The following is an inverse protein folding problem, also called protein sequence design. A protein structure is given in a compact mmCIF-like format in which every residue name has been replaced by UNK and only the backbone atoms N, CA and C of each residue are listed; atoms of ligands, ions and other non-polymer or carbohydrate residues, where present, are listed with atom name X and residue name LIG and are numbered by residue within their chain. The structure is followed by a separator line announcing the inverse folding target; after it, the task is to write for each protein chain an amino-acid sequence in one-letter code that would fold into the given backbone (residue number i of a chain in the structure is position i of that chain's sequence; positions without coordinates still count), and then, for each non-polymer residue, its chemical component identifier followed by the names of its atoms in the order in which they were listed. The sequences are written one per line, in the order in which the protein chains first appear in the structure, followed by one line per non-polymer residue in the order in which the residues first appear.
data_IF_897604759792
#
_entry.id   IF_897604759792
#
_cell.length_a   1.000
_cell.length_b   1.000
_cell.length_c   1.000
_cell.angle_alpha   90.00
_cell.angle_beta   90.00
_cell.angle_gamma   90.00
#
_symmetry.space_group_name_H-M   'P 1'
#
loop_
_entity.id
_entity.type
_entity.pdbx_description
1 polymer ?
#
# COMPACT_ATOMS: atom_id res chain seq x y z
N UNK A 1 -17.62 5.41 0.11
CA UNK A 1 -16.75 5.93 1.10
C UNK A 1 -15.06 6.68 0.03
N UNK A 2 -14.83 7.59 0.32
CA UNK A 2 -12.98 7.80 -0.09
C UNK A 2 -12.21 7.21 0.58
N UNK A 3 -11.91 6.39 0.22
CA UNK A 3 -10.19 5.86 1.08
C UNK A 3 -9.00 6.15 0.75
N UNK A 4 -8.79 7.25 -0.43
CA UNK A 4 -7.59 7.54 -0.90
C UNK A 4 -7.57 8.21 -1.40
N UNK A 5 -7.60 9.62 -1.04
CA UNK A 5 -7.75 11.14 -1.75
C UNK A 5 -6.00 11.55 -2.51
N UNK A 6 -6.01 12.50 -3.59
CA UNK A 6 -4.57 13.38 -4.00
C UNK A 6 -3.40 13.58 -3.15
N UNK A 7 -4.07 13.98 -1.57
CA UNK A 7 -3.25 15.17 -0.99
C UNK A 7 -2.81 13.75 0.27
N UNK A 8 -3.53 12.82 0.10
CA UNK A 8 -3.01 11.70 1.34
C UNK A 8 -1.63 10.86 0.66
N UNK A 9 -1.72 10.38 -0.83
CA UNK A 9 -0.51 10.19 -1.67
C UNK A 9 0.72 11.55 -1.84
N UNK A 10 0.29 12.72 -1.75
CA UNK A 10 0.89 13.56 -2.19
C UNK A 10 1.78 13.79 -1.02
N UNK A 11 1.39 13.73 0.23
CA UNK A 11 2.33 13.80 1.35
C UNK A 11 2.78 12.73 1.68
N UNK A 12 3.21 11.80 1.10
CA UNK A 12 4.41 10.69 1.29
C UNK A 12 5.58 11.03 0.56
N UNK A 13 5.33 11.70 -0.30
CA UNK A 13 6.54 12.85 -0.86
C UNK A 13 7.27 13.85 -0.14
N UNK A 14 8.35 13.71 -0.14
CA UNK A 14 9.55 14.66 0.36
C UNK A 14 10.37 15.53 0.21
N UNK A 15 9.85 16.40 -1.03
CA UNK A 15 9.98 17.40 -1.77
C UNK A 15 11.13 17.74 -0.86
N UNK A 16 12.42 18.28 -1.73
CA UNK A 16 13.90 18.85 -1.56
C UNK A 16 13.72 20.32 -1.22
N UNK A 17 12.40 20.87 -1.33
CA UNK A 17 12.74 22.66 -1.35
C UNK A 17 11.56 22.69 0.25
N UNK A 18 12.42 23.23 1.31
CA UNK A 18 11.81 23.59 2.65
C UNK A 18 9.93 24.29 2.33
N UNK A 19 9.83 24.53 1.70
CA UNK A 19 8.09 25.07 1.43
C UNK A 19 7.37 23.91 1.07
N UNK A 20 7.98 23.05 -0.12
CA UNK A 20 7.49 21.58 -0.03
C UNK A 20 7.41 20.74 0.22
N UNK A 21 8.22 20.89 1.06
CA UNK A 21 8.55 19.27 2.76
C UNK A 21 7.74 19.48 3.69
N UNK A 22 7.18 20.97 3.72
CA UNK A 22 6.16 21.24 4.70
C UNK A 22 4.86 21.33 3.97
N UNK A 23 4.95 21.57 3.26
CA UNK A 23 3.35 21.36 2.20
C UNK A 23 3.73 20.75 0.75
N UNK A 24 3.39 19.53 -0.05
CA UNK A 24 3.68 19.06 -0.75
C UNK A 24 2.34 18.94 -1.83
N UNK A 25 1.14 19.65 -1.86
CA UNK A 25 0.28 19.96 -2.86
C UNK A 25 0.58 21.15 -3.34
N UNK A 26 1.62 22.01 -2.53
CA UNK A 26 2.04 23.50 -3.59
C UNK A 26 3.19 23.73 -3.90
N UNK A 27 3.05 22.05 -4.81
CA UNK A 27 4.34 21.47 -5.90
C UNK A 27 3.78 21.09 -7.12
N UNK A 28 1.97 20.72 -6.28
CA UNK A 28 1.61 20.10 -7.43
C UNK A 28 0.49 21.45 -8.35
N UNK A 29 -0.16 22.14 -7.02
CA UNK A 29 -0.66 23.15 -7.25
C UNK A 29 0.25 24.50 -8.39
N UNK A 30 1.44 24.77 -7.72
CA UNK A 30 2.04 25.36 -8.58
C UNK A 30 2.94 25.15 -9.88
N UNK A 31 2.68 23.87 -10.33
CA UNK A 31 3.10 23.05 -11.44
C UNK A 31 1.68 23.25 -12.40
N UNK A 32 0.50 23.26 -11.62
CA UNK A 32 -0.08 23.32 -12.61
C UNK A 32 -0.73 24.97 -12.79
N UNK A 33 -0.42 25.76 -12.35
CA UNK A 33 -0.57 26.93 -12.68
C UNK A 33 0.76 27.34 -13.54
N UNK A 34 1.90 27.22 -13.55
CA UNK A 34 2.72 26.92 -14.58
C UNK A 34 2.62 26.39 -15.77
N UNK A 35 1.78 25.16 -15.89
CA UNK A 35 1.40 24.64 -17.17
C UNK A 35 -0.10 25.68 -18.11
N UNK A 36 -0.79 25.98 -16.77
CA UNK A 36 -1.86 26.51 -17.41
C UNK A 36 -1.57 27.91 -18.12
N UNK A 37 -0.52 28.50 -17.78
CA UNK A 37 -0.37 30.29 -17.84
C UNK A 37 0.79 29.96 -19.14
N UNK A 38 1.54 28.57 -19.19
CA UNK A 38 1.84 28.29 -20.50
C UNK A 38 1.35 27.89 -21.75
N UNK A 39 -0.10 27.53 -21.66
CA UNK A 39 -0.84 26.95 -22.58
C UNK A 39 -1.48 28.53 -22.73
N UNK A 40 -1.55 29.35 -22.35
CA UNK A 40 -2.71 30.50 -22.53
C UNK A 40 -1.81 31.51 -23.02
N UNK A 41 -0.36 31.05 -22.62
CA UNK A 41 1.07 32.66 -23.23
C UNK A 41 2.02 31.20 -23.68
N UNK A 42 1.91 31.06 -25.00
CA UNK A 42 2.90 30.08 -25.49
C UNK A 42 3.95 30.82 -26.12
N UNK A 43 4.48 31.93 -26.26
CA UNK A 43 5.53 32.54 -26.57
C UNK A 43 6.03 33.07 -24.58
N UNK A 44 5.73 33.03 -23.78
CA UNK A 44 6.16 33.40 -22.51
C UNK A 44 7.58 32.79 -22.16
N UNK A 45 8.24 33.63 -21.95
CA UNK A 45 9.64 32.43 -21.63
C UNK A 45 9.52 32.64 -19.43
N UNK A 46 10.33 31.88 -19.38
CA UNK A 46 10.47 32.13 -17.56
C UNK A 46 10.52 32.77 -17.02
N UNK A 47 10.89 34.24 -17.31
CA UNK A 47 10.98 35.38 -16.43
C UNK A 47 9.93 35.98 -16.67
N UNK A 48 8.82 35.80 -17.38
CA UNK A 48 7.94 36.36 -17.24
C UNK A 48 6.89 35.36 -16.96
N UNK A 49 6.83 34.18 -17.03
CA UNK A 49 5.68 33.25 -16.07
C UNK A 49 6.39 33.10 -14.69
N UNK A 50 7.28 33.28 -14.56
CA UNK A 50 8.14 33.23 -12.84
C UNK A 50 7.40 34.61 -12.18
N UNK A 51 7.47 36.15 -12.85
CA UNK A 51 6.99 37.13 -11.74
C UNK A 51 5.80 37.05 -12.39
N UNK A 52 4.62 36.61 -13.13
CA UNK A 52 3.57 36.45 -12.82
C UNK A 52 2.96 35.56 -12.01
N UNK A 53 3.61 34.35 -11.63
CA UNK A 53 3.02 33.57 -10.78
C UNK A 53 3.57 33.74 -9.32
N UNK A 54 4.77 34.35 -9.21
CA UNK A 54 6.07 34.98 -7.57
C UNK A 54 6.39 33.21 -7.90
N UNK A 55 6.89 32.44 -8.42
CA UNK A 55 7.93 31.61 -8.59
C UNK A 55 9.10 31.90 -9.05
N UNK A 56 10.43 31.04 -8.42
CA UNK A 56 11.92 31.52 -8.77
C UNK A 56 11.90 30.90 -10.30
N UNK A 57 12.68 32.20 -11.65
CA UNK A 57 12.47 31.55 -12.69
C UNK A 57 13.73 30.24 -13.08
N UNK A 58 14.28 30.04 -12.23
CA UNK A 58 15.03 28.60 -12.04
C UNK A 58 13.96 27.10 -12.50
N UNK A 59 13.09 27.33 -11.30
CA UNK A 59 12.49 26.41 -11.32
C UNK A 59 10.89 26.41 -12.48
N UNK A 60 10.55 27.26 -13.32
CA UNK A 60 9.82 27.21 -14.04
C UNK A 60 10.19 27.08 -15.15
N UNK A 61 11.79 27.30 -15.51
CA UNK A 61 12.33 26.98 -16.20
C UNK A 61 12.37 25.11 -16.70
N UNK A 62 12.80 24.50 -15.88
CA UNK A 62 12.53 23.52 -15.63
C UNK A 62 11.34 22.61 -15.78
N UNK A 63 10.03 22.92 -15.44
CA UNK A 63 8.86 22.78 -16.14
C UNK A 63 8.71 23.15 -17.03
N UNK A 64 9.10 24.40 -17.76
CA UNK A 64 8.67 24.55 -19.16
C UNK A 64 9.08 23.97 -20.11
N UNK A 65 10.61 22.83 -19.54
CA UNK A 65 11.41 21.80 -20.19
C UNK A 65 10.80 20.85 -20.27
N UNK A 66 9.90 20.64 -19.48
CA UNK A 66 9.17 18.81 -19.57
C UNK A 66 9.35 18.59 -18.39
N UNK A 67 10.41 18.90 -17.72
CA UNK A 67 10.55 18.58 -16.28
C UNK A 67 9.18 18.69 -15.35
N UNK A 68 9.32 17.58 -13.91
CA UNK A 68 8.31 17.53 -12.97
C UNK A 68 8.58 17.63 -11.37
N UNK A 69 8.06 18.32 -10.88
CA UNK A 69 8.12 17.43 -9.61
C UNK A 69 7.79 15.93 -9.13
N UNK A 70 8.49 15.29 -8.43
CA UNK A 70 8.35 13.98 -8.30
C UNK A 70 7.03 13.59 -7.58
N UNK A 71 6.67 14.04 -6.87
CA UNK A 71 5.07 13.87 -6.26
C UNK A 71 3.92 14.33 -7.61
N UNK A 72 4.13 14.70 -8.49
CA UNK A 72 3.57 15.06 -9.86
C UNK A 72 3.98 14.27 -11.04
N UNK A 73 4.60 13.37 -10.98
CA UNK A 73 4.69 12.46 -11.56
C UNK A 73 4.29 11.41 -11.11
N UNK A 74 4.22 11.08 -9.89
CA UNK A 74 4.07 9.76 -9.44
C UNK A 74 2.34 9.89 -9.13
N UNK A 75 1.50 11.22 -9.00
CA UNK A 75 0.66 11.12 -9.07
C UNK A 75 -0.18 11.03 -10.10
N UNK A 76 0.24 11.55 -11.61
CA UNK A 76 -0.19 10.78 -12.82
C UNK A 76 -0.37 9.50 -12.74
N UNK A 77 0.95 8.65 -12.60
CA UNK A 77 1.12 7.56 -12.70
C UNK A 77 -0.15 7.06 -11.69
N UNK A 78 -0.42 7.23 -10.61
CA UNK A 78 -1.42 6.66 -9.51
C UNK A 78 -2.98 6.71 -10.17
N UNK A 79 -3.02 8.32 -10.95
CA UNK A 79 -3.78 8.33 -11.93
C UNK A 79 -4.64 7.39 -12.91
N UNK A 80 -3.53 7.12 -13.44
CA UNK A 80 -3.04 6.16 -15.01
C UNK A 80 -3.34 4.53 -14.61
N UNK A 81 -3.26 4.07 -13.26
CA UNK A 81 -3.74 3.09 -12.83
C UNK A 81 -4.96 3.49 -11.79
N UNK A 82 -5.86 4.09 -11.67
CA UNK A 82 -6.95 3.89 -10.64
C UNK A 82 -6.89 4.31 -9.58
N UNK A 83 -5.35 4.33 -9.02
CA UNK A 83 -5.26 4.58 -7.83
C UNK A 83 -5.52 5.76 -6.92
N UNK A 84 -5.70 6.80 -7.02
CA UNK A 84 -6.17 7.70 -7.05
C UNK A 84 -6.57 8.69 -7.90
N UNK A 85 -8.02 9.60 -7.37
CA UNK A 85 -8.92 9.20 -5.99
C UNK A 85 -9.74 7.70 -5.91
N UNK A 86 -9.77 7.26 -4.89
CA UNK A 86 -10.40 5.69 -4.50
C UNK A 86 -11.19 5.74 -3.93
N UNK A 87 -12.10 4.68 -4.16
CA UNK A 87 -13.58 4.71 -3.10
C UNK A 87 -13.03 3.21 -2.88
N UNK A 88 -14.12 3.13 -2.02
CA UNK A 88 -14.33 1.89 -0.95
C UNK A 88 -15.05 0.58 -2.23
N UNK A 89 -15.55 0.90 -3.13
CA UNK A 89 -16.54 0.16 -4.41
C UNK A 89 -15.56 0.03 -5.43
N UNK A 90 -13.99 0.95 -5.66
CA UNK A 90 -13.53 0.52 -7.05
C UNK A 90 -12.39 -0.45 -6.83
N UNK A 91 -12.99 -1.59 -8.12
CA UNK A 91 -12.13 -3.15 -8.26
C UNK A 91 -10.85 -3.24 -7.76
N UNK A 92 -10.13 -1.84 -8.47
CA UNK A 92 -8.91 -1.93 -8.08
C UNK A 92 -8.31 -1.68 -6.50
N UNK A 93 -9.06 -1.36 -5.75
CA UNK A 93 -9.09 -1.21 -4.45
C UNK A 93 -9.26 -2.67 -3.52
N UNK A 94 -10.63 -2.99 -3.95
CA UNK A 94 -11.03 -4.29 -3.48
C UNK A 94 -10.57 -5.49 -3.32
N UNK A 95 -10.02 -5.66 -4.89
CA UNK A 95 -9.39 -7.11 -5.35
C UNK A 95 -7.96 -6.94 -5.56
N UNK A 96 -7.31 -5.09 -5.27
CA UNK A 96 -5.99 -5.13 -5.76
C UNK A 96 -5.49 -4.94 -4.93
N UNK A 97 -5.50 -3.30 -4.29
CA UNK A 97 -4.94 -2.98 -3.00
C UNK A 97 -5.17 -3.27 -1.72
N UNK A 98 -6.36 -3.19 -1.38
CA UNK A 98 -6.66 -3.47 -0.11
C UNK A 98 -5.83 -5.02 0.40
N UNK A 99 -5.97 -6.14 -0.66
CA UNK A 99 -5.16 -7.52 -0.61
C UNK A 99 -3.59 -7.23 -0.60
N UNK A 100 -3.33 -6.10 -1.38
CA UNK A 100 -1.66 -6.09 -1.34
C UNK A 100 -1.19 -5.27 0.19
N UNK A 101 -2.26 -4.70 0.50
CA UNK A 101 -2.34 -3.68 1.99
C UNK A 101 -2.33 -4.72 3.30
N UNK A 102 -2.96 -5.70 2.92
CA UNK A 102 -2.90 -7.18 3.66
C UNK A 102 -1.78 -7.65 3.79
N UNK A 103 -1.45 -8.21 2.63
CA UNK A 103 -0.10 -9.21 2.49
C UNK A 103 1.08 -7.82 2.98
N UNK A 104 1.29 -7.09 2.44
CA UNK A 104 2.30 -6.08 3.60
C UNK A 104 2.02 -5.97 4.96
N UNK A 105 1.35 -6.40 5.57
CA UNK A 105 1.25 -6.41 6.99
C UNK A 105 1.56 -8.10 7.69
N UNK A 106 1.14 -8.79 6.30
CA UNK A 106 0.80 -10.58 6.69
C UNK A 106 2.74 -11.25 6.35
N UNK A 107 2.81 -10.29 5.38
CA UNK A 107 3.99 -11.29 4.30
C UNK A 107 4.65 -10.62 3.39
N UNK A 108 4.88 -9.26 3.73
CA UNK A 108 5.46 -8.41 2.94
C UNK A 108 6.42 -7.42 3.57
N UNK A 109 6.66 -6.35 3.12
CA UNK A 109 7.82 -4.88 3.47
C UNK A 109 7.07 -3.66 2.38
N UNK A 110 7.54 -2.39 2.93
CA UNK A 110 7.61 -1.72 1.77
C UNK A 110 8.85 -1.35 2.51
N UNK A 111 10.08 -0.37 1.69
CA UNK A 111 11.32 -0.19 2.05
C UNK A 111 11.30 0.92 2.46
N UNK A 112 12.26 1.86 3.47
CA UNK A 112 12.51 2.79 3.61
C UNK A 112 12.98 3.61 2.47
N UNK A 113 13.85 2.84 2.17
CA UNK A 113 14.70 4.01 1.13
C UNK A 113 14.39 4.54 0.16
N UNK A 114 13.16 3.62 -0.59
CA UNK A 114 12.43 3.97 -1.98
C UNK A 114 11.71 3.93 -1.84
N UNK A 115 10.63 3.37 -1.07
CA UNK A 115 9.43 2.65 -1.00
C UNK A 115 8.86 1.42 -2.11
N UNK A 116 10.07 0.82 -2.06
CA UNK A 116 9.62 -0.17 -2.71
C UNK A 116 9.14 -1.57 -2.11
N UNK A 117 8.07 -1.73 -2.13
CA UNK A 117 7.22 -3.11 -1.64
C UNK A 117 7.67 -4.21 -2.23
N UNK A 118 8.03 -4.90 -1.11
CA UNK A 118 8.18 -6.80 -1.95
C UNK A 118 6.99 -7.42 -0.92
N UNK A 119 6.46 -8.81 -1.70
CA UNK A 119 6.07 -9.86 -0.86
C UNK A 119 6.26 -11.28 -1.03
N UNK A 120 6.34 -11.82 -0.14
CA UNK A 120 6.46 -13.22 0.17
C UNK A 120 5.58 -14.18 -0.03
N UNK A 121 5.68 -15.23 -0.73
CA UNK A 121 4.26 -15.93 -0.83
C UNK A 121 4.95 -17.73 -0.27
N UNK A 122 4.28 -18.47 -0.04
CA UNK A 122 3.93 -19.55 0.68
C UNK A 122 3.20 -20.93 -0.08
N UNK A 123 3.23 -21.37 -1.24
CA UNK A 123 2.52 -21.96 -1.66
C UNK A 123 1.92 -21.51 -2.93
N UNK A 124 1.26 -22.17 -3.71
CA UNK A 124 0.47 -22.44 -4.83
C UNK A 124 -0.52 -21.13 -4.51
N UNK A 125 -1.47 -21.64 -3.75
CA UNK A 125 -2.65 -21.02 -3.49
C UNK A 125 -2.04 -19.42 -3.00
N UNK A 126 -1.45 -18.99 -2.37
CA UNK A 126 -0.70 -17.85 -1.63
C UNK A 126 -0.57 -17.25 -3.21
N UNK A 127 0.43 -17.71 -4.01
CA UNK A 127 0.95 -17.55 -5.53
C UNK A 127 -0.32 -17.08 -6.14
N UNK A 128 -1.26 -17.44 -6.58
CA UNK A 128 -2.07 -17.06 -7.67
C UNK A 128 -3.03 -16.09 -6.65
N UNK A 129 -3.58 -15.92 -5.43
CA UNK A 129 -3.98 -14.54 -5.31
C UNK A 129 -3.50 -13.80 -5.07
N UNK A 130 -2.23 -13.41 -5.01
CA UNK A 130 -1.24 -12.62 -5.04
C UNK A 130 -1.09 -11.88 -6.44
N UNK A 131 -0.76 -12.91 -7.65
CA UNK A 131 -1.05 -12.65 -9.07
C UNK A 131 -2.43 -12.02 -9.71
N UNK A 132 -3.14 -12.46 -9.07
CA UNK A 132 -5.10 -11.64 -9.76
C UNK A 132 -4.80 -10.41 -8.67
N UNK A 133 -4.20 -10.47 -7.64
CA UNK A 133 -4.22 -9.23 -6.83
C UNK A 133 -3.56 -7.62 -7.65
N UNK A 134 -1.88 -8.01 -7.88
CA UNK A 134 -1.31 -7.65 -8.58
C UNK A 134 -2.08 -6.92 -10.03
N UNK A 135 -2.45 -8.26 -10.69
CA UNK A 135 -3.09 -7.90 -12.12
C UNK A 135 -4.45 -6.94 -12.04
N UNK A 136 -4.93 -7.03 -11.11
CA UNK A 136 -6.53 -6.26 -10.40
C UNK A 136 -6.00 -4.90 -10.41
N UNK A 137 -4.36 -4.51 -9.42
CA UNK A 137 -4.01 -3.59 -9.44
C UNK A 137 -3.22 -2.83 -10.58
N UNK A 138 -2.99 -3.39 -11.48
CA UNK A 138 -2.60 -3.03 -13.20
C UNK A 138 -0.89 -3.26 -12.83
N UNK A 139 -0.38 -3.91 -12.64
CA UNK A 139 0.84 -4.03 -11.67
C UNK A 139 2.37 -5.08 -12.28
N UNK A 140 2.87 -4.91 -12.99
CA UNK A 140 3.93 -5.67 -13.58
C UNK A 140 4.89 -6.08 -12.45
N UNK A 141 5.20 -7.66 -12.33
CA UNK A 141 5.92 -8.27 -11.65
C UNK A 141 7.18 -8.69 -11.81
N UNK A 142 7.86 -9.04 -10.82
CA UNK A 142 9.18 -10.30 -11.43
C UNK A 142 9.10 -11.60 -10.34
N UNK A 143 9.64 -12.66 -10.58
CA UNK A 143 9.19 -13.39 -9.12
C UNK A 143 11.68 -13.74 -9.25
N UNK A 144 11.48 -13.49 -7.94
CA UNK A 144 13.23 -13.80 -6.92
C UNK A 144 13.06 -14.89 -6.22
N UNK A 145 14.05 -15.84 -6.11
CA UNK A 145 14.60 -16.90 -5.25
C UNK A 145 13.49 -18.20 -5.67
N UNK A 146 12.90 -18.49 -6.43
CA UNK A 146 11.81 -19.16 -6.70
C UNK A 146 12.35 -20.78 -6.91
N UNK A 147 13.89 -21.41 -6.84
CA UNK A 147 14.19 -22.05 -7.75
C UNK A 147 15.57 -22.50 -5.94
N UNK A 148 15.36 -21.17 -5.39
CA UNK A 148 16.67 -21.59 -4.21
C UNK A 148 15.72 -21.77 -3.06
N UNK A 149 16.25 -22.84 -2.52
CA UNK A 149 15.65 -23.79 -1.25
C UNK A 149 16.67 -23.24 -0.04
N UNK A 150 15.57 -23.08 0.84
CA UNK A 150 16.03 -22.25 2.37
C UNK A 150 15.52 -20.44 1.91
N UNK A 151 15.30 -20.22 1.07
CA UNK A 151 14.39 -19.12 0.92
C UNK A 151 13.01 -18.68 0.31
N UNK A 152 12.01 -17.82 0.72
CA UNK A 152 10.78 -17.64 0.21
C UNK A 152 11.17 -17.15 -0.65
N UNK A 153 10.12 -17.41 -1.65
CA UNK A 153 9.72 -17.15 -3.38
C UNK A 153 9.00 -15.71 -2.96
N UNK A 154 10.06 -14.85 -3.37
CA UNK A 154 9.62 -12.82 -3.47
C UNK A 154 8.88 -12.60 -4.73
N UNK A 155 8.28 -11.96 -5.06
CA UNK A 155 7.74 -10.79 -5.74
C UNK A 155 7.89 -9.78 -5.81
N UNK A 156 8.75 -9.03 -6.97
CA UNK A 156 8.90 -7.19 -6.79
C UNK A 156 8.45 -6.67 -7.83
N UNK A 157 8.00 -5.47 -7.43
CA UNK A 157 7.68 -4.78 -8.72
C UNK A 157 8.18 -4.25 -9.41
N UNK A 158 7.95 -4.06 -11.11
CA UNK A 158 8.65 -3.80 -12.26
C UNK A 158 8.12 -2.01 -12.38
N UNK A 159 7.68 -1.64 -13.33
CA UNK A 159 7.72 -0.29 -13.46
C UNK A 159 6.44 0.13 -12.46
N UNK A 160 6.64 1.61 -11.88
CA UNK A 160 6.20 2.34 -10.72
C UNK A 160 6.32 1.60 -9.31
N UNK A 161 6.86 0.94 -9.15
CA UNK A 161 7.03 0.66 -7.76
C UNK A 161 7.37 1.00 -6.62
N UNK A 162 8.30 2.97 -6.69
CA UNK A 162 8.16 3.47 -5.58
C UNK A 162 6.77 3.74 -5.87
N UNK A 163 5.86 4.07 -6.67
CA UNK A 163 4.41 4.98 -6.80
C UNK A 163 3.47 3.93 -5.70
N UNK A 164 3.64 3.04 -6.04
CA UNK A 164 2.71 1.54 -5.72
C UNK A 164 3.04 1.69 -3.93
N UNK A 165 4.10 1.51 -4.20
CA UNK A 165 4.38 1.46 -2.40
C UNK A 165 4.34 2.85 -1.49
N UNK A 166 4.41 3.90 -2.33
CA UNK A 166 3.14 5.26 -1.47
C UNK A 166 2.41 5.21 -2.11
N UNK A 167 1.24 5.33 -2.56
CA UNK A 167 0.33 4.44 -2.41
C UNK A 167 -0.10 3.09 -1.33
N UNK A 168 0.47 2.15 -1.02
CA UNK A 168 -0.01 1.49 -0.03
C UNK A 168 0.08 2.19 1.24
N UNK A 169 1.24 2.78 1.33
CA UNK A 169 1.78 3.38 2.79
C UNK A 169 0.44 4.67 2.55
N UNK A 170 0.52 5.61 1.81
CA UNK A 170 -0.45 6.28 2.44
C UNK A 170 -2.13 5.68 2.45
N UNK A 171 -2.69 4.43 1.83
CA UNK A 171 -3.18 3.25 2.40
C UNK A 171 -3.58 3.11 3.88
N UNK A 172 -2.17 3.44 4.87
CA UNK A 172 -1.69 2.89 5.67
C UNK A 172 -1.18 1.47 6.29
N UNK A 173 -0.46 1.71 4.77
CA UNK A 173 0.93 -0.14 5.10
C UNK A 173 1.99 0.74 5.86
N UNK A 174 2.39 -0.15 6.80
CA UNK A 174 3.73 -0.24 7.17
C UNK A 174 5.03 0.13 6.20
N UNK A 175 5.77 1.26 6.47
CA UNK A 175 7.22 1.26 5.61
C UNK A 175 8.04 1.40 6.57
N UNK A 176 8.97 0.06 6.53
CA UNK A 176 9.84 -0.24 7.10
C UNK A 176 9.52 -1.59 8.40
N UNK A 177 10.27 -1.89 9.20
CA UNK A 177 10.45 -2.17 10.37
C UNK A 177 8.69 -2.87 10.68
N UNK A 178 9.03 -4.02 11.33
CA UNK A 178 7.28 -4.06 11.91
C UNK A 178 7.23 -4.82 13.11
N UNK A 179 8.36 -4.22 13.79
CA UNK A 179 8.43 -5.34 15.19
C UNK A 179 7.80 -4.09 16.68
N UNK A 180 8.16 -4.76 17.63
CA UNK A 180 7.13 -4.21 18.86
C UNK A 180 7.67 -3.36 19.09
N UNK A 181 8.71 -2.69 18.80
CA UNK A 181 9.36 -1.09 18.89
C UNK A 181 8.92 0.10 18.08
N UNK A 182 8.19 -0.60 16.85
CA UNK A 182 7.82 0.68 15.74
C UNK A 182 5.85 0.71 16.34
N UNK A 183 5.55 2.47 15.91
CA UNK A 183 4.51 2.54 16.03
C UNK A 183 3.57 2.03 15.37
N UNK A 184 2.84 0.99 15.00
CA UNK A 184 2.52 0.19 14.22
C UNK A 184 0.61 0.28 14.46
N UNK A 185 0.19 0.91 13.65
CA UNK A 185 -1.36 0.72 13.69
C UNK A 185 -1.91 -0.37 12.56
N UNK A 186 -3.54 -0.19 12.61
CA UNK A 186 -4.20 -1.02 11.42
C UNK A 186 -4.68 0.06 10.47
N UNK A 187 -4.61 -0.18 8.80
CA UNK A 187 -5.54 0.92 8.35
C UNK A 187 -6.51 1.64 8.73
N UNK A 188 -6.63 2.88 8.83
CA UNK A 188 -7.88 3.61 9.35
C UNK A 188 -8.97 3.64 8.40
N UNK A 189 -8.94 3.02 7.28
CA UNK A 189 -10.15 2.44 6.31
C UNK A 189 -10.73 1.61 7.06
N UNK A 190 -10.36 0.60 7.69
CA UNK A 190 -10.77 -0.61 8.27
C UNK A 190 -11.61 0.05 9.02
N UNK A 191 -12.04 0.61 9.89
CA UNK A 191 -12.39 1.10 10.61
C UNK A 191 -14.85 1.53 10.39
N UNK A 192 -14.05 2.11 8.98
CA UNK A 192 -15.46 2.60 8.25
C UNK A 192 -15.71 1.39 7.38
N UNK A 193 -14.80 1.02 7.04
CA UNK A 193 -14.97 0.02 5.26
C UNK A 193 -16.29 -1.00 6.03
N UNK A 194 -17.02 -1.35 4.80
CA UNK A 194 -17.83 -2.77 4.43
C UNK A 194 -17.23 -4.02 5.18
N UNK A 195 -18.05 -5.01 5.29
CA UNK A 195 -17.94 -5.91 5.97
C UNK A 195 -16.81 -6.76 4.82
N UNK A 196 -17.03 -6.62 3.57
CA UNK A 196 -16.65 -7.36 2.69
C UNK A 196 -14.96 -7.01 2.58
N UNK A 197 -14.67 -5.92 3.01
CA UNK A 197 -13.53 -5.42 2.55
C UNK A 197 -12.49 -5.88 3.92
N UNK A 198 -13.12 -5.76 4.62
CA UNK A 198 -12.59 -6.33 6.13
C UNK A 198 -12.62 -7.99 5.95
N UNK A 199 -12.90 -8.48 5.47
CA UNK A 199 -13.55 -9.94 5.14
C UNK A 199 -12.28 -10.40 4.35
N UNK A 200 -12.08 -9.62 2.98
CA UNK A 200 -10.71 -9.83 2.28
C UNK A 200 -9.54 -9.48 3.06
N UNK A 201 -9.34 -7.95 3.96
CA UNK A 201 -8.44 -7.86 4.25
C UNK A 201 -7.90 -8.95 5.83
N UNK A 202 -8.33 -9.59 6.22
CA UNK A 202 -8.49 -10.98 7.00
C UNK A 202 -8.14 -11.81 6.65
N UNK A 203 -8.59 -12.17 5.93
CA UNK A 203 -8.54 -13.45 4.73
C UNK A 203 -7.40 -13.64 4.09
N UNK A 204 -6.83 -12.64 3.55
CA UNK A 204 -5.30 -12.57 3.38
C UNK A 204 -4.42 -12.79 4.21
N UNK A 205 -4.73 -12.13 5.29
CA UNK A 205 -3.92 -11.63 6.73
C UNK A 205 -3.24 -13.42 7.04
N UNK A 206 -4.77 -14.09 7.25
CA UNK A 206 -4.63 -15.32 8.18
C UNK A 206 -3.82 -16.28 6.87
N UNK A 207 -4.31 -16.60 6.01
CA UNK A 207 -3.87 -17.22 5.02
C UNK A 207 -2.21 -17.14 5.04
N UNK A 208 -1.94 -15.71 5.22
CA UNK A 208 -0.01 -15.95 5.16
C UNK A 208 0.55 -16.05 6.81
N UNK A 209 -0.44 -15.86 7.69
CA UNK A 209 0.25 -16.12 9.02
C UNK A 209 0.17 -17.40 9.63
N UNK A 210 -1.20 -18.11 9.56
CA UNK A 210 -1.52 -19.34 9.90
C UNK A 210 -0.90 -20.08 9.18
N UNK A 211 0.00 -21.08 10.04
CA UNK A 211 0.87 -22.48 9.81
C UNK A 211 -0.02 -23.15 9.70
N UNK A 212 -0.30 -23.93 8.46
CA UNK A 212 -1.23 -25.11 7.58
C UNK A 212 -0.70 -26.09 8.93
N UNK A 213 -1.18 -26.62 10.08
CA UNK A 213 -1.10 -27.72 11.15
C UNK A 213 -2.34 -28.33 11.32
N UNK A 214 -1.84 -29.62 10.63
CA UNK A 214 -3.42 -30.22 10.52
C UNK A 214 -3.94 -30.97 11.52
N UNK A 215 -5.34 -30.63 11.41
CA UNK A 215 -6.48 -31.54 12.70
C UNK A 215 -6.33 -31.01 13.93
N UNK A 216 -6.26 -29.71 13.82
CA UNK A 216 -6.19 -28.80 15.43
C UNK A 216 -8.06 -27.86 14.59
N UNK A 217 -8.43 -28.14 16.31
CA UNK A 217 -9.66 -27.28 15.97
C UNK A 217 -9.60 -25.54 16.72
N UNK A 218 -8.52 -25.46 16.56
CA UNK A 218 -7.73 -24.00 16.94
C UNK A 218 -6.72 -23.64 16.38
N UNK A 219 -6.96 -22.10 15.87
CA UNK A 219 -5.64 -22.02 15.17
C UNK A 219 -4.81 -20.97 16.20
N UNK A 220 -3.77 -20.98 15.72
CA UNK A 220 -2.55 -19.71 16.89
C UNK A 220 -1.83 -19.31 15.88
N UNK A 221 -0.96 -17.89 16.36
CA UNK A 221 -0.16 -17.39 15.76
C UNK A 221 0.71 -16.35 16.60
N UNK A 222 1.90 -16.10 16.59
CA UNK A 222 2.30 -15.10 16.87
C UNK A 222 2.89 -13.86 16.25
N UNK A 223 2.25 -12.41 16.92
CA UNK A 223 2.85 -11.50 16.10
C UNK A 223 3.78 -10.63 17.17
N UNK A 224 5.24 -10.58 16.25
CA UNK A 224 6.49 -9.92 16.75
C UNK A 224 6.17 -8.68 16.90
N UNK A 225 5.09 -7.83 17.23
CA UNK A 225 4.62 -6.51 17.00
C UNK A 225 3.85 -5.82 18.04
N UNK A 226 3.63 -4.90 18.57
CA UNK A 226 3.51 -4.03 19.77
C UNK A 226 1.66 -4.36 19.63
N UNK A 227 1.94 -4.80 21.41
CA UNK A 227 1.13 -5.34 22.24
C UNK A 227 -0.79 -4.46 21.31
N UNK A 228 -0.38 -3.37 21.61
CA UNK A 228 -1.80 -2.71 20.96
C UNK A 228 -2.41 -2.62 19.88
N UNK A 229 -0.92 -3.06 18.51
CA UNK A 229 -1.22 -3.74 17.41
C UNK A 229 -1.74 -5.26 17.48
N UNK A 230 -1.74 -5.71 18.28
CA UNK A 230 -2.54 -7.49 18.92
C UNK A 230 -3.65 -7.53 19.17
N UNK A 231 -4.11 -6.18 19.85
CA UNK A 231 -5.10 -6.22 20.55
C UNK A 231 -6.06 -5.55 19.68
N UNK A 232 -5.52 -4.43 18.49
CA UNK A 232 -6.42 -4.08 17.62
C UNK A 232 -6.74 -4.73 16.43
N UNK A 233 -5.62 -5.92 16.28
CA UNK A 233 -6.05 -7.12 15.17
C UNK A 233 -7.05 -8.15 15.65
N UNK A 234 -6.79 -8.57 16.93
CA UNK A 234 -7.85 -9.11 17.85
C UNK A 234 -9.03 -9.01 17.87
N UNK A 235 -9.69 -7.32 18.17
CA UNK A 235 -10.61 -6.52 17.29
C UNK A 235 -11.21 -6.94 16.18
N UNK A 236 -10.55 -6.47 15.23
CA UNK A 236 -10.69 -6.80 14.02
C UNK A 236 -11.39 -8.25 13.69
N UNK A 237 -10.09 -9.41 13.91
CA UNK A 237 -10.74 -10.49 13.87
C UNK A 237 -11.97 -11.07 14.66
N UNK A 238 -12.42 -10.34 15.55
CA UNK A 238 -13.68 -10.90 16.47
C UNK A 238 -14.79 -10.45 15.81
N UNK A 239 -14.45 -8.63 15.32
CA UNK A 239 -15.53 -8.47 13.99
C UNK A 239 -16.18 -9.08 12.69
N UNK A 240 -15.14 -9.60 12.15
CA UNK A 240 -15.25 -10.20 11.23
C UNK A 240 -15.26 -11.90 11.36
N UNK A 241 -15.13 -12.30 11.92
CA UNK A 241 -14.97 -13.91 11.99
C UNK A 241 -15.99 -14.35 13.03
N UNK A 242 -16.88 -15.57 12.59
CA UNK A 242 -17.62 -15.85 13.68
C UNK A 242 -16.83 -17.48 14.48
N UNK A 243 -15.63 -16.89 15.32
CA UNK A 243 -15.10 -17.41 16.20
C UNK A 243 -14.55 -16.68 17.07
N UNK A 244 -14.31 -17.52 18.67
CA UNK A 244 -14.09 -16.69 19.39
C UNK A 244 -12.71 -16.64 19.44
N UNK A 245 -12.32 -15.04 19.51
CA UNK A 245 -10.82 -14.50 19.48
C UNK A 245 -10.34 -14.14 20.69
N UNK A 246 -9.27 -14.58 21.04
CA UNK A 246 -8.29 -14.51 22.43
C UNK A 246 -6.70 -13.84 22.31
N UNK A 247 -6.84 -12.62 22.53
CA UNK A 247 -5.56 -12.04 22.46
C UNK A 247 -4.36 -12.17 23.77
N UNK A 248 -3.13 -12.86 23.48
CA UNK A 248 -2.26 -12.69 25.06
C UNK A 248 -1.05 -12.12 24.89
N UNK A 249 -0.61 -10.87 25.13
CA UNK A 249 0.24 -10.17 24.57
C UNK A 249 0.40 -9.97 22.79
N UNK A 250 1.51 -10.59 22.25
CA UNK A 250 1.98 -11.15 21.11
C UNK A 250 1.13 -12.06 20.70
N UNK A 251 0.23 -13.04 20.93
CA UNK A 251 -0.01 -14.26 20.64
C UNK A 251 -1.81 -14.55 20.48
N UNK A 252 -2.27 -14.67 19.45
CA UNK A 252 -3.27 -14.57 19.05
C UNK A 252 -4.27 -15.90 18.97
N UNK A 253 -4.91 -16.40 19.63
CA UNK A 253 -6.11 -17.88 19.62
C UNK A 253 -7.25 -17.38 19.25
N UNK A 254 -7.71 -18.52 17.55
CA UNK A 254 -8.54 -18.78 17.25
C UNK A 254 -9.86 -19.73 17.69
N UNK A 255 -10.78 -19.92 18.28
CA UNK A 255 -11.00 -21.11 19.32
C UNK A 255 -12.33 -21.66 17.74
N UNK A 256 -12.70 -23.07 17.88
CA UNK A 256 -13.61 -23.40 16.80
C UNK A 256 -13.58 -23.32 15.04
N UNK A 257 -11.98 -23.19 15.20
CA UNK A 257 -11.59 -22.81 13.48
C UNK A 257 -11.89 -24.08 13.12
N UNK A 258 -12.78 -23.65 11.35
CA UNK A 258 -13.13 -24.85 10.97
C UNK A 258 -12.19 -25.60 9.58
N UNK A 259 -12.01 -26.90 10.22
CA UNK A 259 -11.47 -27.51 9.26
C UNK A 259 -11.20 -27.11 7.45
N UNK A 260 -11.68 -26.46 7.01
CA UNK A 260 -12.12 -25.63 5.99
C UNK A 260 -11.61 -24.53 5.36
N UNK A 261 -10.40 -24.57 5.41
CA UNK A 261 -9.40 -23.51 4.78
C UNK A 261 -8.94 -24.11 3.51
N UNK A 262 -9.19 -23.98 2.05
CA UNK A 262 -8.77 -24.56 0.98
C UNK A 262 -7.73 -25.53 1.25
N UNK A 263 -7.73 -26.55 1.08
CA UNK A 263 -5.73 -27.43 0.64
C UNK A 263 -5.36 -26.94 -0.48
N UNK A 264 -4.18 -26.41 -0.57
CA UNK A 264 -3.28 -26.50 -1.36
C UNK A 264 -3.37 -27.95 -2.16
N UNK A 265 -3.73 -28.83 -2.36
CA UNK A 265 -3.63 -29.73 -3.40
C UNK A 265 -2.51 -29.77 -4.37
N UNK A 266 -1.09 -30.61 -3.64
CA UNK A 266 -0.53 -31.11 -4.76
C UNK A 266 -0.79 -31.59 -5.89
N UNK A 267 -0.12 -30.91 -6.81
CA UNK A 267 -0.03 -31.57 -7.93
C UNK A 267 1.75 -30.91 -8.42
#
# INVERSE_FOLDING_TARGET
MEILDTEALVRTYAPQTEEYRQDPMRAVEDYRRVQEFAAEHPDAGRTRVGNALDLPPSRVRTWLNGGMPDCVRGLHVAQDHGWVPLSETDDVFVGGLNVLVAWIFSGGSISVENFSPSFTVDGPTARIRLESALETAGVEYRVVHEDESGRATEFRIGEGETVLGRTLAALGAPVGEKNVDTDLSLPEYLDDASTAVREEFVTVYLQNRLSQDQGRTEARFREERPDAYCEALGGLLDAVLDVEVTVSKQNIFLSRWPDCVPRSSGV
#
